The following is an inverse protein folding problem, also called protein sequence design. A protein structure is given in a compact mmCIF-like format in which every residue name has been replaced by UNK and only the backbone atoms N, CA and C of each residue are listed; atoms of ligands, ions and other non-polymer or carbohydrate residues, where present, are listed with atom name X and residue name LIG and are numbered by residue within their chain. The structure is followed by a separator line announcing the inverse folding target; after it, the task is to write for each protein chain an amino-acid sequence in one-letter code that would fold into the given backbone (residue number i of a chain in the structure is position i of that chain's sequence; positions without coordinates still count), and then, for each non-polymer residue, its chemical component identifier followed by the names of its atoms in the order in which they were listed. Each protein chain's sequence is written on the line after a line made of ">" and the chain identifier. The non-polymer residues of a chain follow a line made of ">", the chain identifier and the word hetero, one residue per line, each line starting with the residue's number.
data_IF_299926959980
#
_entry.id   IF_299926959980
#
_cell.length_a   1.000
_cell.length_b   1.000
_cell.length_c   1.000
_cell.angle_alpha   90.00
_cell.angle_beta   90.00
_cell.angle_gamma   90.00
#
_symmetry.space_group_name_H-M   'P 1'
#
loop_
_entity.id
_entity.type
_entity.pdbx_description
1 polymer ?
#
# COMPACT_ATOMS: atom_id res chain seq x y z
N UNK A 1 22.33 16.00 2.08
CA UNK A 1 21.49 14.82 1.37
C UNK A 1 20.85 15.51 0.75
N UNK A 2 20.64 14.35 -0.72
CA UNK A 2 19.84 15.26 -1.67
C UNK A 2 18.04 14.48 -1.62
N UNK A 3 17.31 15.03 -1.70
CA UNK A 3 15.78 14.77 -1.62
C UNK A 3 14.80 14.86 -2.75
N UNK A 4 14.35 14.91 -2.76
CA UNK A 4 13.28 15.12 -4.07
C UNK A 4 11.84 15.93 -3.32
N UNK A 5 11.61 17.00 -3.83
CA UNK A 5 10.18 17.80 -2.82
C UNK A 5 9.86 18.27 -4.80
N UNK A 6 8.01 17.46 -4.03
CA UNK A 6 7.16 17.73 -4.54
C UNK A 6 6.14 19.17 -4.65
N UNK A 7 6.55 20.27 -5.65
CA UNK A 7 5.95 21.82 -5.39
C UNK A 7 4.10 21.63 -5.92
N UNK A 8 4.07 20.42 -7.30
CA UNK A 8 2.99 20.29 -7.84
C UNK A 8 2.94 18.84 -8.28
N UNK A 9 2.01 18.56 -9.20
CA UNK A 9 2.18 17.11 -9.30
C UNK A 9 2.71 17.31 -10.96
N UNK A 10 3.23 17.85 -11.54
CA UNK A 10 4.12 18.18 -12.66
C UNK A 10 5.11 19.21 -12.19
N UNK A 11 6.13 19.25 -11.02
CA UNK A 11 7.28 20.14 -10.42
C UNK A 11 7.40 19.68 -9.41
N UNK A 12 8.40 18.46 -9.67
CA UNK A 12 9.37 17.75 -8.77
C UNK A 12 10.79 18.20 -9.14
N UNK A 13 11.49 18.42 -7.80
CA UNK A 13 12.85 18.92 -7.69
C UNK A 13 13.59 18.22 -6.87
N UNK A 14 14.47 17.62 -7.57
CA UNK A 14 15.81 17.22 -6.41
C UNK A 14 16.77 18.32 -5.20
N UNK A 15 16.63 18.57 -4.43
CA UNK A 15 17.37 19.42 -3.93
C UNK A 15 17.74 18.96 -2.63
N UNK A 16 19.22 19.91 -2.36
CA UNK A 16 20.18 19.73 -1.04
C UNK A 16 19.33 20.08 0.07
N UNK A 17 19.75 18.99 0.90
CA UNK A 17 19.07 19.52 2.26
C UNK A 17 19.55 19.29 3.55
N UNK A 18 19.78 19.34 4.48
CA UNK A 18 20.82 19.12 5.74
C UNK A 18 20.50 17.64 6.00
N UNK A 19 21.14 16.64 7.07
CA UNK A 19 21.09 15.44 7.59
C UNK A 19 19.26 15.92 8.30
N UNK A 20 18.72 14.94 8.67
CA UNK A 20 17.85 15.31 10.03
C UNK A 20 18.44 15.46 11.55
N UNK A 21 18.40 16.11 12.08
CA UNK A 21 18.76 15.97 13.20
C UNK A 21 17.95 15.01 14.17
N UNK A 22 18.79 14.21 15.22
CA UNK A 22 18.00 13.12 15.52
C UNK A 22 17.68 13.37 16.95
N UNK A 23 16.62 13.04 17.29
CA UNK A 23 16.15 13.39 18.99
C UNK A 23 16.51 11.80 19.95
N UNK A 24 16.26 12.06 21.20
CA UNK A 24 16.64 10.75 21.89
C UNK A 24 15.68 9.55 21.31
N UNK A 25 16.20 8.77 20.79
CA UNK A 25 15.13 7.09 20.28
C UNK A 25 14.29 7.23 18.71
N UNK A 26 15.20 8.23 18.00
CA UNK A 26 15.13 8.64 16.62
C UNK A 26 16.27 7.48 16.14
N UNK A 27 15.79 7.18 14.58
CA UNK A 27 16.79 6.48 14.23
C UNK A 27 17.13 6.65 12.76
N UNK A 28 18.17 7.03 12.26
CA UNK A 28 18.41 7.06 10.70
C UNK A 28 18.65 5.90 9.72
N UNK A 29 17.65 6.13 9.51
CA UNK A 29 17.99 5.01 7.92
C UNK A 29 18.66 5.81 6.55
N UNK A 30 19.71 4.95 5.98
CA UNK A 30 20.26 5.56 4.54
C UNK A 30 18.52 4.62 3.76
N UNK A 31 18.52 5.42 2.95
CA UNK A 31 17.24 4.53 1.37
C UNK A 31 17.75 3.62 0.88
N UNK A 32 17.39 2.25 0.98
CA UNK A 32 17.53 1.46 -0.17
C UNK A 32 16.55 1.63 -1.12
N UNK A 33 15.05 1.58 -0.79
CA UNK A 33 13.98 1.69 -1.88
C UNK A 33 13.06 2.66 -1.70
N UNK A 34 11.97 3.35 -2.58
CA UNK A 34 10.69 3.90 -1.59
C UNK A 34 9.87 3.71 -3.47
N UNK A 35 8.13 3.39 -3.02
CA UNK A 35 7.66 3.33 -4.26
C UNK A 35 6.82 4.93 -4.14
N UNK A 36 6.42 4.78 -5.33
CA UNK A 36 5.61 5.77 -6.02
C UNK A 36 3.92 5.54 -5.40
N UNK A 37 3.70 6.07 -4.66
CA UNK A 37 2.27 5.57 -4.52
C UNK A 37 0.95 6.30 -5.43
N UNK A 38 -0.05 6.04 -5.72
CA UNK A 38 -1.33 6.12 -6.93
C UNK A 38 -1.96 7.29 -6.03
N UNK A 39 -1.93 7.25 -4.94
CA UNK A 39 -2.28 8.74 -4.00
C UNK A 39 -1.85 10.02 -4.32
N UNK A 40 -0.13 9.75 -4.22
CA UNK A 40 0.76 10.79 -4.83
C UNK A 40 0.59 11.55 -6.14
N UNK A 41 -0.42 10.92 -7.17
CA UNK A 41 -0.87 11.56 -8.30
C UNK A 41 -1.85 12.15 -8.63
N UNK A 42 -2.68 12.15 -7.72
CA UNK A 42 -4.34 12.75 -7.59
C UNK A 42 -3.96 14.18 -7.03
N UNK A 43 -4.50 15.37 -7.74
CA UNK A 43 -4.13 16.43 -7.72
C UNK A 43 -3.98 17.24 -6.63
N UNK A 44 -5.49 17.02 -5.93
CA UNK A 44 -6.11 17.58 -5.29
C UNK A 44 -5.45 16.95 -3.65
N UNK A 45 -4.94 16.52 -3.76
CA UNK A 45 -3.96 15.39 -2.30
C UNK A 45 -2.62 16.18 -2.09
N UNK A 46 -2.14 16.18 -3.78
CA UNK A 46 -0.94 16.74 -3.63
C UNK A 46 -0.78 18.01 -2.98
N UNK A 47 -1.85 18.99 -3.85
CA UNK A 47 -1.86 20.75 -4.01
C UNK A 47 -1.93 21.08 -2.27
N UNK A 48 -2.80 20.06 -1.87
CA UNK A 48 -3.36 20.25 -0.13
C UNK A 48 -1.63 20.29 0.84
N UNK A 49 -0.54 19.31 0.43
CA UNK A 49 0.78 19.49 0.90
C UNK A 49 1.50 20.00 0.34
N UNK A 50 1.71 20.27 -0.39
CA UNK A 50 3.11 20.84 -1.52
C UNK A 50 3.03 22.34 -0.65
N UNK A 51 4.31 22.59 -0.51
CA UNK A 51 5.65 21.50 -1.11
C UNK A 51 6.18 20.79 0.22
N UNK A 52 6.47 19.32 -0.55
CA UNK A 52 6.92 18.28 0.68
C UNK A 52 7.55 17.22 0.09
N UNK A 53 9.05 16.85 0.71
CA UNK A 53 9.26 15.84 0.30
C UNK A 53 8.09 14.67 0.44
N UNK A 54 8.17 14.02 -0.85
CA UNK A 54 7.15 13.11 -0.90
C UNK A 54 7.70 11.71 -0.44
N UNK A 55 7.02 10.49 -0.83
CA UNK A 55 7.39 9.15 -0.75
C UNK A 55 7.09 8.14 0.54
N UNK A 56 5.85 7.51 1.05
CA UNK A 56 5.47 6.90 1.92
C UNK A 56 5.64 5.72 2.16
N UNK A 57 6.70 4.87 1.34
CA UNK A 57 6.93 3.24 0.74
C UNK A 57 8.30 2.79 1.36
N UNK A 58 8.74 3.38 2.11
CA UNK A 58 10.39 3.07 2.36
C UNK A 58 10.54 2.22 2.96
N UNK A 59 11.76 1.28 2.47
CA UNK A 59 12.73 0.57 2.91
C UNK A 59 14.38 0.97 3.01
N UNK A 60 15.09 0.42 3.34
CA UNK A 60 16.15 0.92 3.66
C UNK A 60 17.07 0.43 5.17
N UNK A 61 18.33 0.67 5.19
CA UNK A 61 19.52 0.48 6.26
C UNK A 61 19.57 1.08 7.25
N UNK A 62 19.28 0.86 8.60
CA UNK A 62 19.64 1.82 9.98
C UNK A 62 21.49 2.14 9.83
N UNK A 63 21.82 3.58 9.31
CA UNK A 63 22.92 3.79 9.87
C UNK A 63 23.42 4.66 11.15
N UNK A 64 22.61 5.39 12.13
CA UNK A 64 22.05 5.94 13.16
C UNK A 64 21.16 5.06 14.30
N UNK A 65 21.85 5.30 15.39
CA UNK A 65 20.41 5.37 16.33
C UNK A 65 20.96 6.37 17.48
N UNK A 66 19.94 6.88 17.77
CA UNK A 66 20.53 7.76 19.14
C UNK A 66 19.35 7.85 20.20
N UNK A 67 19.85 6.72 20.82
CA UNK A 67 19.72 6.10 22.48
C UNK A 67 20.70 5.81 22.78
N UNK A 68 20.98 5.84 24.57
CA UNK A 68 21.81 5.03 25.32
C UNK A 68 21.18 3.51 25.44
N UNK A 69 20.12 3.30 25.28
CA UNK A 69 19.75 2.00 25.84
C UNK A 69 19.20 1.00 24.24
N UNK A 70 19.30 -0.09 23.94
CA UNK A 70 18.93 -0.90 22.87
C UNK A 70 17.17 -0.10 22.37
N UNK A 71 17.07 -0.19 21.29
CA UNK A 71 15.65 0.26 20.84
C UNK A 71 15.13 -1.50 20.25
N UNK A 72 14.18 -1.39 21.06
CA UNK A 72 13.24 -2.75 20.97
C UNK A 72 11.94 -2.01 19.63
N UNK A 73 11.59 -3.10 18.50
CA UNK A 73 10.26 -3.44 18.31
C UNK A 73 9.26 -3.55 18.96
N UNK A 74 7.83 -3.76 18.29
CA UNK A 74 7.04 -4.24 18.44
C UNK A 74 7.06 -5.71 18.44
N UNK A 75 8.01 -6.36 18.02
CA UNK A 75 7.84 -7.70 17.87
C UNK A 75 8.85 -8.26 18.70
N UNK A 76 9.68 -7.19 19.14
CA UNK A 76 10.82 -7.74 20.53
C UNK A 76 11.81 -7.77 20.19
N UNK A 77 12.70 -7.71 18.71
CA UNK A 77 13.60 -7.24 17.86
C UNK A 77 14.40 -6.26 18.27
N UNK A 78 15.34 -6.26 18.74
CA UNK A 78 16.51 -5.24 19.01
C UNK A 78 16.74 -4.98 17.55
N UNK A 79 16.88 -3.11 17.67
CA UNK A 79 16.72 -2.67 16.08
C UNK A 79 18.62 -2.24 16.87
N UNK A 80 19.70 -2.41 15.66
CA UNK A 80 20.14 -2.08 15.34
C UNK A 80 21.07 -1.47 14.37
N UNK A 81 22.92 -0.78 14.38
CA UNK A 81 22.89 -0.26 13.24
C UNK A 81 23.33 -1.37 12.02
N UNK A 82 22.99 -1.16 10.24
CA UNK A 82 22.99 -2.56 9.72
C UNK A 82 21.73 -3.20 9.89
N UNK A 83 20.96 -3.15 10.30
CA UNK A 83 19.38 -3.49 9.96
C UNK A 83 18.78 -3.22 8.73
N UNK A 84 18.25 -4.10 7.97
CA UNK A 84 17.55 -3.47 6.85
C UNK A 84 15.95 -3.52 7.65
N UNK A 85 15.38 -2.54 7.01
CA UNK A 85 14.21 -2.06 7.58
C UNK A 85 13.15 -1.85 6.70
N UNK A 86 11.99 -1.85 6.40
CA UNK A 86 10.68 -1.10 6.61
C UNK A 86 10.36 0.09 7.40
N UNK A 87 9.73 1.32 7.14
CA UNK A 87 9.14 1.72 8.32
C UNK A 87 7.74 2.57 7.26
N UNK A 88 6.98 2.15 8.65
CA UNK A 88 6.04 2.93 7.93
C UNK A 88 5.33 4.93 8.57
N UNK A 89 5.43 5.67 7.68
CA UNK A 89 5.08 6.44 7.71
C UNK A 89 4.35 7.26 8.41
N UNK A 90 3.37 6.52 9.50
CA UNK A 90 2.50 6.79 10.39
C UNK A 90 2.59 5.39 10.94
N UNK A 91 2.47 5.64 12.58
CA UNK A 91 2.73 4.60 13.72
C UNK A 91 1.34 5.19 14.57
N UNK A 92 0.91 3.69 15.23
CA UNK A 92 0.01 4.35 16.23
C UNK A 92 0.34 4.10 17.32
N UNK A 93 0.18 4.97 18.88
CA UNK A 93 0.27 4.97 20.31
C UNK A 93 0.35 3.49 20.98
N UNK A 94 -0.61 2.46 20.19
CA UNK A 94 -1.07 1.00 21.14
C UNK A 94 -1.34 0.82 21.93
N UNK A 95 -1.55 2.06 22.58
CA UNK A 95 -1.99 2.17 24.12
C UNK A 95 -3.93 2.87 24.25
N UNK A 96 -4.20 4.09 23.31
CA UNK A 96 -5.42 4.27 23.41
C UNK A 96 -6.77 3.23 22.62
N UNK A 97 -7.95 3.48 23.23
CA UNK A 97 -9.02 2.59 22.91
C UNK A 97 -9.07 2.38 21.17
N UNK A 98 -8.68 2.87 20.19
CA UNK A 98 -8.94 3.10 19.14
C UNK A 98 -7.64 1.72 18.61
N UNK A 99 -6.93 1.66 19.55
CA UNK A 99 -5.63 0.95 19.18
C UNK A 99 -5.78 -0.52 19.62
N UNK A 100 -6.73 -0.37 20.71
CA UNK A 100 -7.14 -1.83 21.58
C UNK A 100 -8.08 -2.42 20.80
N UNK A 101 -8.93 -1.74 19.48
CA UNK A 101 -9.89 -2.56 18.94
C UNK A 101 -8.95 -2.76 17.46
N UNK A 102 -8.25 -2.40 17.21
CA UNK A 102 -7.30 -2.26 16.11
C UNK A 102 -7.51 -1.59 15.10
N UNK A 103 -8.31 -0.12 15.30
CA UNK A 103 -8.59 0.77 14.44
C UNK A 103 -7.45 1.98 14.72
N UNK A 104 -6.52 1.47 14.68
CA UNK A 104 -5.01 2.03 14.50
C UNK A 104 -5.14 3.28 13.74
N UNK A 105 -5.74 3.54 12.25
CA UNK A 105 -5.21 4.89 11.63
C UNK A 105 -6.60 6.16 12.04
N UNK A 106 -7.78 5.52 13.46
CA UNK A 106 -8.21 6.42 13.94
C UNK A 106 -7.42 6.98 15.35
N UNK A 107 -6.28 6.29 15.74
CA UNK A 107 -5.34 7.19 16.87
C UNK A 107 -5.00 8.06 16.75
N UNK A 108 -4.95 9.18 18.02
CA UNK A 108 -4.15 10.41 17.57
C UNK A 108 -2.98 10.86 17.20
N UNK A 109 -2.23 10.08 17.43
CA UNK A 109 -0.59 9.11 17.22
C UNK A 109 -0.75 9.09 15.72
N UNK A 110 -1.05 8.19 15.65
CA UNK A 110 -0.84 7.65 14.16
C UNK A 110 -1.09 8.94 13.33
N UNK A 111 -2.17 9.80 13.57
CA UNK A 111 -2.33 10.49 12.63
C UNK A 111 -1.02 12.23 12.82
N UNK A 112 -0.50 12.08 13.82
CA UNK A 112 0.15 12.59 14.16
C UNK A 112 1.81 12.48 13.67
N UNK A 113 2.28 11.39 13.54
CA UNK A 113 3.12 10.74 13.17
C UNK A 113 4.10 10.62 11.61
N UNK A 114 4.88 10.94 11.37
CA UNK A 114 5.42 11.50 10.13
C UNK A 114 6.97 10.53 9.84
N UNK A 115 7.24 10.26 8.93
CA UNK A 115 9.07 9.97 8.73
C UNK A 115 9.46 11.40 7.61
N UNK A 116 10.68 11.67 8.10
CA UNK A 116 10.95 13.03 8.30
C UNK A 116 12.66 12.96 7.51
N UNK A 117 12.98 13.95 6.37
CA UNK A 117 11.80 14.28 5.69
C UNK A 117 10.67 13.65 4.60
N UNK A 118 10.68 12.77 4.38
CA UNK A 118 10.05 11.29 3.31
C UNK A 118 10.88 10.31 3.01
N UNK A 119 10.23 9.45 2.26
CA UNK A 119 10.91 8.54 1.53
C UNK A 119 11.65 8.74 0.31
N UNK A 120 11.41 9.97 -0.74
CA UNK A 120 11.92 10.19 -1.21
C UNK A 120 13.27 11.26 -1.37
N UNK A 121 13.99 10.94 0.11
CA UNK A 121 15.23 11.25 0.00
C UNK A 121 16.28 10.35 0.70
N UNK A 122 17.15 10.56 0.46
CA UNK A 122 18.92 9.96 0.60
C UNK A 122 18.65 9.10 2.05
N UNK A 123 18.33 10.32 2.91
CA UNK A 123 18.33 9.82 4.42
C UNK A 123 16.71 10.09 4.82
N UNK A 124 16.42 8.61 5.90
CA UNK A 124 15.19 9.77 6.80
C UNK A 124 15.46 9.50 8.12
N UNK A 125 14.77 9.92 9.00
CA UNK A 125 14.41 10.12 10.27
C UNK A 125 13.73 9.10 10.58
N UNK A 126 13.85 8.51 10.96
CA UNK A 126 12.67 7.62 11.66
C UNK A 126 11.93 7.93 13.48
N UNK A 127 11.55 8.66 13.77
CA UNK A 127 10.96 9.15 15.31
C UNK A 127 10.65 7.92 15.82
N UNK A 128 10.71 8.28 17.30
CA UNK A 128 10.77 7.07 18.39
C UNK A 128 9.18 6.28 18.25
N UNK A 129 8.50 7.05 17.65
CA UNK A 129 6.98 6.52 17.88
C UNK A 129 6.60 5.96 16.59
N UNK A 130 7.58 6.26 15.67
CA UNK A 130 7.10 5.64 14.05
C UNK A 130 8.08 3.72 14.49
N UNK A 131 8.73 3.69 15.35
CA UNK A 131 9.07 2.24 15.53
C UNK A 131 8.42 1.49 15.89
N UNK A 132 6.58 1.79 16.57
CA UNK A 132 5.95 0.86 16.71
C UNK A 132 5.08 0.31 15.51
N UNK A 133 5.48 0.36 13.99
CA UNK A 133 5.14 -0.17 12.72
C UNK A 133 6.27 0.03 12.05
N UNK A 134 7.90 -0.32 12.69
CA UNK A 134 8.96 -0.84 11.86
C UNK A 134 9.31 -2.19 11.76
N UNK A 135 9.70 -2.44 10.53
CA UNK A 135 9.88 -4.00 10.77
C UNK A 135 10.93 -4.29 10.05
N UNK A 136 11.86 -5.21 10.50
CA UNK A 136 13.13 -6.05 10.40
C UNK A 136 13.02 -6.66 9.07
N UNK A 137 13.47 -6.13 7.71
CA UNK A 137 13.52 -7.07 6.98
C UNK A 137 14.05 -8.45 6.82
N UNK A 138 13.47 -9.52 6.72
CA UNK A 138 14.41 -11.04 6.11
C UNK A 138 15.27 -10.92 5.37
N UNK A 139 16.63 -11.49 5.20
CA UNK A 139 17.75 -11.71 4.68
C UNK A 139 17.58 -12.12 2.67
N UNK A 140 16.40 -12.41 2.83
CA UNK A 140 15.74 -13.19 1.42
C UNK A 140 15.05 -11.56 0.64
N UNK A 141 14.51 -10.63 1.56
CA UNK A 141 13.36 -9.72 1.24
C UNK A 141 14.66 -8.51 0.71
N UNK A 142 14.24 -8.13 -0.94
CA UNK A 142 14.89 -6.64 -1.00
C UNK A 142 14.56 -5.62 -0.88
N UNK A 143 15.31 -4.43 -1.06
CA UNK A 143 14.47 -3.18 -0.82
C UNK A 143 13.16 -3.00 -1.49
N UNK A 144 13.38 -2.97 -2.69
CA UNK A 144 12.04 -2.79 -3.97
C UNK A 144 11.21 -3.71 -3.23
N UNK A 145 11.30 -4.99 -2.68
CA UNK A 145 9.75 -6.31 -1.80
C UNK A 145 9.58 -5.44 -0.82
N UNK A 146 10.89 -4.70 0.14
CA UNK A 146 10.43 -4.33 1.50
C UNK A 146 9.77 -2.74 1.06
N UNK A 147 9.71 -1.89 0.22
CA UNK A 147 8.87 -1.07 -0.45
C UNK A 147 7.57 -0.96 -0.51
N UNK A 148 7.44 -2.33 -0.56
CA UNK A 148 5.72 -2.92 -1.07
C UNK A 148 4.87 -3.05 -0.13
N UNK A 149 5.53 -3.28 1.24
CA UNK A 149 4.99 -3.76 2.49
C UNK A 149 3.62 -2.74 2.95
N UNK A 150 4.08 -1.52 2.78
CA UNK A 150 2.86 -0.02 2.91
C UNK A 150 2.11 -0.36 2.15
N UNK A 151 1.78 -0.50 1.15
CA UNK A 151 0.36 -0.97 -0.46
C UNK A 151 -0.09 -1.97 0.45
N UNK A 152 0.91 -2.96 0.04
CA UNK A 152 0.18 -4.73 0.42
C UNK A 152 -0.23 -5.20 1.77
N UNK A 153 -0.07 -3.77 3.01
CA UNK A 153 -0.76 -3.86 3.92
C UNK A 153 -1.71 -3.48 4.02
N UNK A 154 -2.15 -1.99 3.11
CA UNK A 154 -3.62 -1.57 3.10
C UNK A 154 -4.20 -2.61 2.37
N UNK A 155 -3.67 -3.66 1.45
CA UNK A 155 -4.52 -4.81 0.51
C UNK A 155 -4.70 -5.74 1.42
N UNK A 156 -4.37 -6.04 2.97
CA UNK A 156 -4.65 -7.20 3.77
C UNK A 156 -5.59 -6.38 4.52
N UNK A 157 -5.53 -5.32 4.97
CA UNK A 157 -6.76 -4.52 5.84
C UNK A 157 -8.12 -4.50 4.63
N UNK A 158 -7.98 -4.32 3.60
CA UNK A 158 -8.58 -3.99 2.39
C UNK A 158 -9.45 -5.99 2.42
N UNK A 159 -8.73 -6.50 1.86
CA UNK A 159 -9.57 -8.02 1.97
C UNK A 159 -10.47 -8.55 3.30
N UNK A 160 -9.28 -7.76 4.71
CA UNK A 160 -10.01 -8.08 5.91
C UNK A 160 -11.43 -7.96 6.14
N UNK A 161 -11.85 -6.38 5.65
CA UNK A 161 -12.89 -6.05 5.45
C UNK A 161 -13.62 -6.56 4.40
N UNK A 162 -13.60 -6.88 2.75
CA UNK A 162 -14.09 -7.54 2.22
C UNK A 162 -15.10 -8.68 2.72
N UNK A 163 -14.04 -10.16 3.82
CA UNK A 163 -14.42 -11.12 4.41
C UNK A 163 -13.93 -11.41 5.33
N UNK A 164 -14.95 -10.52 6.32
CA UNK A 164 -14.59 -10.05 7.74
C UNK A 164 -14.95 -11.74 8.51
N UNK A 165 -16.12 -12.28 8.22
CA UNK A 165 -15.81 -13.59 8.57
C UNK A 165 -14.96 -14.70 8.23
N UNK A 166 -14.11 -14.95 7.17
CA UNK A 166 -13.13 -15.76 6.80
C UNK A 166 -11.47 -14.82 7.09
N UNK A 167 -11.85 -13.95 7.00
CA UNK A 167 -10.28 -13.49 7.45
C UNK A 167 -10.01 -12.86 9.16
N UNK A 168 -11.35 -12.67 9.28
CA UNK A 168 -10.94 -12.10 10.70
C UNK A 168 -10.07 -10.70 10.82
N UNK A 169 -9.28 -11.03 11.96
CA UNK A 169 -8.52 -9.70 12.36
C UNK A 169 -7.06 -9.61 12.08
N UNK A 170 -7.01 -10.86 12.38
CA UNK A 170 -4.84 -11.54 12.16
C UNK A 170 -5.05 -13.24 11.82
N UNK A 171 -3.99 -13.59 10.57
CA UNK A 171 -3.33 -14.25 10.34
C UNK A 171 -4.71 -15.42 9.70
N UNK A 172 -4.91 -15.23 8.37
CA UNK A 172 -5.76 -16.11 7.83
C UNK A 172 -5.16 -16.95 7.14
N UNK A 173 -5.79 -18.58 7.35
CA UNK A 173 -5.38 -19.61 6.81
C UNK A 173 -5.12 -19.95 5.16
N UNK A 174 -4.46 -20.57 4.56
CA UNK A 174 -3.83 -20.32 2.74
C UNK A 174 -5.43 -20.93 2.39
N UNK A 175 -6.31 -21.80 2.54
CA UNK A 175 -7.69 -21.77 1.97
C UNK A 175 -9.21 -21.13 2.60
N UNK A 176 -8.63 -19.73 3.00
CA UNK A 176 -9.81 -18.92 3.80
C UNK A 176 -11.37 -18.52 2.86
N UNK A 177 -10.45 -18.41 1.82
CA UNK A 177 -11.45 -17.89 0.40
C UNK A 177 -11.83 -18.88 -0.23
N UNK A 178 -12.02 -20.13 0.37
CA UNK A 178 -12.26 -21.11 -0.53
C UNK A 178 -14.20 -21.34 -1.06
N UNK A 179 -14.05 -21.47 -2.49
CA UNK A 179 -15.22 -21.07 -2.42
C UNK A 179 -15.99 -19.79 -2.26
N UNK A 180 -15.33 -18.57 -2.04
CA UNK A 180 -15.48 -17.59 -2.81
C UNK A 180 -15.78 -16.51 -3.90
N UNK A 181 -16.22 -15.89 -4.36
CA UNK A 181 -16.02 -14.94 -5.32
C UNK A 181 -15.28 -13.99 -5.09
N UNK A 182 -14.43 -12.93 -5.56
CA UNK A 182 -13.60 -11.63 -5.66
C UNK A 182 -13.75 -11.04 -6.92
N UNK A 183 -14.13 -10.03 -6.88
CA UNK A 183 -14.21 -9.54 -8.64
C UNK A 183 -13.42 -8.23 -8.03
N UNK A 184 -12.41 -7.57 -8.81
CA UNK A 184 -11.73 -6.65 -9.04
C UNK A 184 -11.77 -5.66 -9.47
N UNK A 185 -12.12 -4.15 -9.56
CA UNK A 185 -12.12 -3.34 -10.47
C UNK A 185 -10.86 -2.34 -10.69
N UNK A 186 -9.86 -2.40 -11.42
CA UNK A 186 -8.88 -1.56 -11.45
C UNK A 186 -7.49 -2.46 -11.36
N UNK A 187 -6.91 -2.62 -12.67
CA UNK A 187 -5.80 -2.99 -12.52
C UNK A 187 -4.18 -2.64 -12.39
N UNK A 188 -4.52 -1.42 -11.68
CA UNK A 188 -3.08 -1.09 -10.81
C UNK A 188 -2.28 -2.20 -9.94
N UNK A 189 -1.31 -1.32 -9.44
CA UNK A 189 -0.71 -2.38 -8.64
C UNK A 189 -1.49 -2.87 -7.45
N UNK A 190 -2.68 -1.74 -6.73
CA UNK A 190 -3.02 -2.44 -6.13
C UNK A 190 -4.11 -3.48 -5.78
N UNK A 191 -4.73 -3.11 -7.49
CA UNK A 191 -5.90 -4.27 -7.78
C UNK A 191 -5.03 -5.83 -7.99
N UNK A 192 -3.91 -5.29 -8.60
CA UNK A 192 -3.17 -6.73 -9.08
C UNK A 192 -1.99 -7.74 -7.64
N UNK A 193 -2.19 -6.94 -6.64
CA UNK A 193 -1.95 -7.50 -5.30
C UNK A 193 -2.91 -7.85 -4.29
N UNK A 194 -4.06 -7.24 -4.49
CA UNK A 194 -5.16 -8.31 -4.36
C UNK A 194 -5.79 -9.45 -5.44
N UNK A 195 -5.42 -9.75 -6.40
CA UNK A 195 -5.57 -10.58 -7.38
C UNK A 195 -4.73 -12.18 -6.48
N UNK A 196 -3.45 -11.61 -6.46
CA UNK A 196 -1.91 -12.43 -5.84
C UNK A 196 -2.93 -13.06 -4.55
N UNK A 197 -2.93 -11.53 -3.67
CA UNK A 197 -3.08 -11.93 -2.24
C UNK A 197 -4.36 -13.35 -1.97
N UNK A 198 -5.47 -12.74 -2.87
CA UNK A 198 -6.55 -13.48 -2.83
C UNK A 198 -6.56 -14.68 -3.31
N UNK A 199 -6.03 -14.95 -3.81
CA UNK A 199 -5.57 -16.17 -4.88
C UNK A 199 -4.61 -16.97 -3.65
N UNK A 200 -4.22 -16.64 -2.87
CA UNK A 200 -2.65 -17.59 -2.30
C UNK A 200 -4.19 -17.64 -1.10
N UNK A 201 -5.08 -16.89 -0.86
CA UNK A 201 -6.28 -17.64 0.07
C UNK A 201 -7.53 -18.40 -0.14
N UNK A 202 -7.52 -18.76 -1.90
CA UNK A 202 -8.28 -19.70 -2.72
C UNK A 202 -9.25 -19.07 -3.02
N UNK A 203 -9.50 -18.12 -2.78
CA UNK A 203 -10.69 -17.32 -3.80
C UNK A 203 -10.43 -17.39 -5.26
N UNK A 204 -11.97 -17.58 -5.82
CA UNK A 204 -12.06 -17.68 -7.43
C UNK A 204 -12.07 -15.78 -7.59
N UNK A 205 -10.99 -15.59 -8.30
CA UNK A 205 -11.15 -14.24 -8.36
C UNK A 205 -11.10 -13.83 -10.11
N UNK A 206 -12.12 -12.40 -10.32
CA UNK A 206 -12.46 -12.28 -11.50
C UNK A 206 -11.93 -10.75 -11.22
N UNK A 207 -11.71 -10.02 -12.57
CA UNK A 207 -10.95 -8.42 -12.46
C UNK A 207 -11.67 -7.86 -13.48
N UNK A 208 -11.31 -6.43 -13.58
CA UNK A 208 -11.38 -5.99 -15.30
C UNK A 208 -10.43 -4.46 -15.17
N UNK A 209 -10.06 -3.99 -16.03
CA UNK A 209 -9.31 -2.83 -16.54
C UNK A 209 -9.59 -2.85 -18.38
N UNK A 210 -9.70 -1.26 -18.10
CA UNK A 210 -9.00 -0.93 -19.69
C UNK A 210 -7.55 -1.66 -20.08
N UNK A 211 -6.75 -2.29 -19.75
CA UNK A 211 -5.37 -2.05 -20.39
C UNK A 211 -5.25 -3.38 -20.27
N UNK A 212 -5.39 -3.86 -21.58
CA UNK A 212 -5.60 -5.37 -21.71
C UNK A 212 -4.15 -5.82 -21.60
N UNK A 213 -2.75 -5.06 -21.14
CA UNK A 213 -1.77 -5.77 -20.39
C UNK A 213 -1.48 -6.35 -18.97
N UNK A 214 -2.25 -5.31 -18.56
CA UNK A 214 -2.60 -5.32 -16.92
C UNK A 214 -3.62 -6.56 -16.57
N UNK A 215 -4.14 -6.49 -17.65
CA UNK A 215 -5.10 -8.18 -17.60
C UNK A 215 -4.81 -9.25 -17.77
N UNK A 216 -4.16 -9.31 -18.18
CA UNK A 216 -2.80 -10.48 -18.71
C UNK A 216 -2.32 -10.60 -17.18
N UNK A 217 -1.26 -9.77 -17.23
CA UNK A 217 -0.77 -9.55 -15.30
C UNK A 217 -1.40 -10.52 -14.54
N UNK A 218 -3.34 -9.38 -14.49
CA UNK A 218 -3.79 -10.75 -13.62
C UNK A 218 -4.19 -12.22 -13.55
N UNK A 219 -4.36 -12.35 -14.04
CA UNK A 219 -4.69 -13.85 -15.08
C UNK A 219 -3.13 -14.86 -14.25
N UNK A 220 -1.77 -14.62 -15.18
CA UNK A 220 -0.43 -14.69 -14.62
C UNK A 220 -0.75 -14.61 -13.21
N UNK A 221 -0.85 -14.04 -12.33
CA UNK A 221 -1.35 -14.24 -10.85
C UNK A 221 -2.93 -14.86 -10.25
N UNK A 222 -3.34 -15.32 -11.25
CA UNK A 222 -4.51 -16.19 -11.18
C UNK A 222 -5.72 -15.74 -10.92
N UNK A 223 -6.25 -14.80 -11.74
CA UNK A 223 -7.64 -14.34 -12.16
C UNK A 223 -8.18 -15.40 -12.44
N UNK A 224 -9.15 -15.78 -12.90
CA UNK A 224 -9.92 -17.26 -13.75
C UNK A 224 -10.07 -15.93 -14.53
N UNK A 225 -10.39 -15.13 -14.97
CA UNK A 225 -11.12 -14.47 -16.05
C UNK A 225 -11.11 -12.97 -16.05
N UNK A 226 -10.28 -12.20 -16.92
CA UNK A 226 -10.52 -11.04 -16.63
C UNK A 226 -11.33 -10.01 -17.83
N UNK A 227 -11.94 -8.87 -17.65
CA UNK A 227 -12.90 -7.91 -18.52
C UNK A 227 -12.41 -6.70 -19.11
N UNK A 228 -13.07 -6.61 -20.31
CA UNK A 228 -12.70 -4.98 -20.46
C UNK A 228 -14.32 -4.31 -19.53
N UNK A 229 -14.19 -3.14 -18.82
CA UNK A 229 -15.33 -2.86 -17.99
C UNK A 229 -16.53 -2.96 -19.00
N UNK A 230 -16.62 -2.43 -20.27
CA UNK A 230 -17.78 -2.46 -20.64
C UNK A 230 -18.53 -3.81 -20.87
N UNK A 231 -18.10 -4.80 -20.63
CA UNK A 231 -18.92 -6.04 -20.70
C UNK A 231 -18.64 -6.85 -19.22
N UNK A 232 -17.97 -6.47 -18.23
CA UNK A 232 -17.47 -6.80 -17.11
C UNK A 232 -18.67 -7.28 -16.34
N UNK A 233 -20.06 -6.82 -16.22
CA UNK A 233 -21.18 -7.00 -15.63
C UNK A 233 -21.85 -8.22 -16.18
N UNK A 234 -21.64 -8.11 -16.89
CA UNK A 234 -22.45 -9.54 -17.93
C UNK A 234 -21.82 -10.54 -18.19
N UNK A 235 -21.02 -10.61 -18.51
CA UNK A 235 -19.65 -11.57 -18.33
C UNK A 235 -19.77 -11.84 -17.27
N UNK A 236 -18.81 -11.05 -15.77
CA UNK A 236 -19.56 -11.68 -14.59
C UNK A 236 -20.68 -12.59 -14.14
N UNK A 237 -22.13 -11.95 -14.31
CA UNK A 237 -23.79 -12.03 -14.54
C UNK A 237 -23.64 -14.00 -14.66
N UNK A 238 -22.51 -14.29 -15.93
CA UNK A 238 -22.49 -15.31 -16.70
C UNK A 238 -21.31 -16.28 -16.22
N UNK A 239 -20.31 -16.54 -15.78
CA UNK A 239 -19.37 -17.11 -14.98
C UNK A 239 -19.62 -17.12 -14.02
N UNK A 240 -20.54 -16.72 -12.79
CA UNK A 240 -20.95 -17.01 -11.57
C UNK A 240 -22.04 -17.79 -11.60
N UNK A 241 -22.98 -17.82 -13.14
CA UNK A 241 -24.74 -18.37 -12.83
C UNK A 241 -25.47 -17.41 -12.11
N UNK A 242 -25.25 -16.10 -12.16
CA UNK A 242 -26.01 -14.86 -11.82
C UNK A 242 -25.65 -14.42 -10.48
N UNK A 243 -24.73 -15.29 -9.43
CA UNK A 243 -24.60 -14.88 -8.13
C UNK A 243 -24.12 -13.37 -8.07
N UNK A 244 -23.40 -12.99 -8.73
CA UNK A 244 -22.51 -11.88 -8.60
C UNK A 244 -21.08 -12.40 -7.96
N UNK A 245 -20.15 -11.23 -7.02
CA UNK A 245 -19.08 -11.35 -6.16
C UNK A 245 -19.52 -11.37 -4.62
N UNK A 246 -19.33 -12.46 -3.67
CA UNK A 246 -19.51 -12.21 -2.79
C UNK A 246 -18.56 -10.96 -2.06
N UNK A 247 -17.60 -10.16 -2.73
CA UNK A 247 -17.08 -9.05 -2.41
C UNK A 247 -16.75 -8.67 -4.03
N UNK A 248 -16.38 -7.12 -3.72
CA UNK A 248 -15.99 -6.47 -4.96
C UNK A 248 -14.84 -5.12 -3.90
N UNK A 249 -13.56 -5.36 -4.84
CA UNK A 249 -12.95 -4.18 -4.62
C UNK A 249 -13.27 -3.27 -5.35
N UNK A 250 -13.47 -2.10 -5.48
CA UNK A 250 -13.42 -1.04 -5.95
C UNK A 250 -12.11 -0.18 -6.11
N UNK A 251 -11.10 -0.06 -7.02
CA UNK A 251 -9.76 0.93 -7.00
C UNK A 251 -10.22 1.95 -7.74
N UNK A 252 -10.63 2.10 -8.78
CA UNK A 252 -10.79 3.64 -9.15
C UNK A 252 -11.69 4.54 -8.26
N UNK A 253 -11.09 5.61 -7.90
CA UNK A 253 -12.26 6.61 -7.18
C UNK A 253 -12.83 7.09 -8.42
N UNK A 254 -13.68 6.80 -8.85
CA UNK A 254 -14.83 7.58 -9.50
C UNK A 254 -16.27 7.23 -9.09
N UNK A 255 -17.19 7.74 -9.46
CA UNK A 255 -18.43 7.75 -8.94
C UNK A 255 -19.37 6.14 -10.28
N UNK A 256 -18.57 6.34 -11.52
CA UNK A 256 -19.06 5.48 -12.23
C UNK A 256 -18.69 4.19 -12.12
N UNK A 257 -17.42 3.99 -11.59
CA UNK A 257 -16.63 2.37 -11.03
C UNK A 257 -17.26 2.30 -9.68
N UNK A 258 -17.75 3.21 -8.68
CA UNK A 258 -18.14 2.61 -7.60
C UNK A 258 -19.98 2.08 -8.27
N UNK A 259 -20.83 2.43 -9.23
CA UNK A 259 -21.76 2.19 -9.92
C UNK A 259 -21.61 0.67 -10.00
N UNK A 260 -20.85 0.32 -10.94
CA UNK A 260 -20.53 -0.37 -11.61
C UNK A 260 -20.22 -1.72 -10.47
N UNK A 261 -19.42 -1.49 -9.68
CA UNK A 261 -19.49 -2.63 -8.26
C UNK A 261 -20.56 -2.57 -7.63
N UNK A 262 -20.76 -1.81 -7.50
CA UNK A 262 -22.18 -2.35 -6.64
C UNK A 262 -23.14 -2.70 -7.50
N UNK A 263 -23.55 -3.03 -9.08
CA UNK A 263 -23.96 -3.52 -9.81
C UNK A 263 -23.33 -5.03 -9.78
N UNK A 264 -22.39 -5.16 -9.53
CA UNK A 264 -21.76 -6.79 -9.64
C UNK A 264 -21.50 -7.16 -8.19
N UNK A 265 -21.54 -6.50 -6.89
CA UNK A 265 -21.73 -7.04 -5.71
C UNK A 265 -23.39 -8.27 -5.67
N UNK A 266 -22.78 -8.91 -5.05
CA UNK A 266 -23.76 -10.41 -5.06
C UNK A 266 -24.55 -9.77 -3.84
N UNK A 267 -25.81 -10.78 -3.46
CA UNK A 267 -26.48 -10.94 -2.54
C UNK A 267 -25.51 -11.20 -1.25
N UNK A 268 -25.67 -10.49 -0.08
CA UNK A 268 -24.83 -10.63 1.20
C UNK A 268 -23.66 -10.05 1.12
N UNK A 269 -23.57 -9.54 0.14
CA UNK A 269 -21.85 -9.49 -0.35
C UNK A 269 -21.52 -7.71 0.03
N UNK A 270 -19.69 -7.93 -0.30
CA UNK A 270 -18.94 -6.51 0.49
C UNK A 270 -18.74 -5.64 -1.06
N UNK A 271 -19.41 -4.93 -1.17
CA UNK A 271 -18.30 -3.84 -2.03
C UNK A 271 -17.71 -3.02 -0.97
N UNK A 272 -16.18 -3.16 -1.03
CA UNK A 272 -15.44 -2.35 -0.43
C UNK A 272 -15.11 -0.84 -1.60
N UNK A 273 -14.47 0.61 -0.84
CA UNK A 273 -14.18 1.44 -1.42
C UNK A 273 -12.66 1.51 -1.47
N UNK A 274 -11.92 1.16 -1.90
CA UNK A 274 -10.34 1.23 -1.78
C UNK A 274 -10.00 2.79 -2.36
N UNK A 275 -10.20 3.02 -3.07
CA UNK A 275 -9.84 4.31 -3.47
C UNK A 275 -10.95 5.26 -3.31
N UNK A 276 -11.44 7.11 -2.63
CA UNK A 276 -12.10 7.88 -2.64
C UNK A 276 -12.25 8.44 -3.85
N UNK A 277 -13.47 8.99 -4.22
CA UNK A 277 -13.41 10.05 -4.90
C UNK A 277 -13.36 11.67 -4.72
N UNK A 278 -12.70 11.86 -5.89
CA UNK A 278 -12.35 13.56 -5.25
C UNK A 278 -13.36 14.46 -4.48
N UNK A 279 -12.84 14.88 -3.23
CA UNK A 279 -13.68 15.65 -2.13
C UNK A 279 -15.12 16.97 -2.86
N UNK A 280 -15.85 16.53 -2.78
CA UNK A 280 -17.08 17.51 -3.28
C UNK A 280 -17.67 16.82 -4.62
N UNK A 281 -17.02 15.24 -4.83
CA UNK A 281 -17.97 14.53 -5.89
C UNK A 281 -18.71 13.50 -4.73
N UNK A 282 -19.82 13.37 -5.33
CA UNK A 282 -20.94 12.08 -5.32
C UNK A 282 -21.44 11.23 -5.63
N UNK A 283 -21.47 9.72 -4.87
CA UNK A 283 -21.52 8.58 -5.53
C UNK A 283 -23.38 8.57 -5.18
N UNK A 284 -24.09 8.54 -6.19
CA UNK A 284 -25.59 8.05 -6.16
C UNK A 284 -26.17 6.53 -6.21
N UNK A 285 -26.59 5.80 -5.71
CA UNK A 285 -27.36 4.46 -5.76
C UNK A 285 -28.72 4.71 -5.28
N UNK A 286 -29.51 3.66 -5.86
CA UNK A 286 -30.57 2.95 -5.40
C UNK A 286 -30.24 2.03 -4.26
N UNK A 287 -31.01 3.00 -2.97
CA UNK A 287 -30.79 2.08 -1.94
C UNK A 287 -31.54 0.76 -1.69
N UNK A 288 -32.56 1.12 -2.50
CA UNK A 288 -33.46 -0.20 -2.07
C UNK A 288 -33.02 -1.44 -2.93
N UNK A 289 -32.21 -1.43 -4.23
CA UNK A 289 -31.90 -2.57 -4.69
C UNK A 289 -30.91 -2.70 -3.71
N UNK A 290 -29.84 -1.85 -3.28
CA UNK A 290 -28.84 -2.67 -2.11
C UNK A 290 -29.33 -2.90 -0.60
N UNK A 291 -30.41 -2.87 -0.48
CA UNK A 291 -31.11 -2.89 1.32
C UNK A 291 -31.71 -4.29 0.89
N UNK A 292 -32.72 -4.73 0.01
CA UNK A 292 -33.03 -5.94 -0.55
C UNK A 292 -31.95 -6.87 -0.68
N UNK A 293 -30.76 -6.69 -1.14
CA UNK A 293 -29.33 -7.66 -1.35
C UNK A 293 -28.74 -7.87 0.40
N UNK A 294 -28.60 -7.15 1.23
CA UNK A 294 -28.49 -7.01 1.83
C UNK A 294 -26.50 -6.55 1.88
N UNK A 295 -26.33 -5.50 1.15
CA UNK A 295 -25.46 -5.19 0.47
C UNK A 295 -24.81 -4.51 1.59
N UNK A 296 -23.23 -4.77 1.81
CA UNK A 296 -22.60 -4.14 2.99
C UNK A 296 -21.59 -2.79 1.76
N UNK A 297 -21.76 -1.42 2.26
CA UNK A 297 -20.72 -0.90 1.60
C UNK A 297 -19.21 -0.24 2.39
N UNK A 298 -18.35 -0.31 2.50
CA UNK A 298 -16.84 -0.69 3.64
C UNK A 298 -16.02 0.59 2.64
N UNK A 299 -16.01 1.38 3.29
CA UNK A 299 -14.30 2.19 3.27
C UNK A 299 -13.21 1.23 3.63
N UNK A 300 -11.77 1.75 3.27
CA UNK A 300 -10.88 0.72 3.54
C UNK A 300 -9.62 2.21 3.22
N UNK A 301 -9.24 2.96 4.13
CA UNK A 301 -8.19 3.75 4.29
C UNK A 301 -6.86 2.93 5.12
N UNK A 302 -6.25 3.35 4.85
CA UNK A 302 -4.54 3.05 5.03
C UNK A 302 -4.20 1.72 5.69
N UNK A 303 -3.44 1.38 6.50
CA UNK A 303 -3.24 0.34 7.74
C UNK A 303 -2.69 0.46 8.74
N UNK A 304 -2.14 -0.66 9.43
CA UNK A 304 -1.51 -0.72 10.55
C UNK A 304 -0.83 -1.63 11.09
N UNK A 305 -0.48 -1.93 12.12
CA UNK A 305 0.83 -2.64 12.50
C UNK A 305 0.70 -4.32 12.27
N UNK A 306 -0.65 -4.03 12.35
CA UNK A 306 -1.27 -6.12 12.08
C UNK A 306 -0.94 -6.35 10.88
N UNK A 307 -1.24 -5.53 9.97
CA UNK A 307 -1.50 -5.55 8.56
C UNK A 307 0.05 -5.50 7.65
N UNK A 308 0.67 -4.50 8.63
CA UNK A 308 2.12 -4.87 7.80
C UNK A 308 3.05 -5.68 8.29
N UNK A 309 3.01 -5.93 9.28
CA UNK A 309 3.48 -7.68 9.83
C UNK A 309 2.67 -8.76 9.01
N UNK A 310 1.96 -8.89 8.63
CA UNK A 310 0.99 -10.05 7.40
C UNK A 310 1.44 -9.65 6.34
N UNK A 311 1.80 -8.57 5.70
CA UNK A 311 2.83 -8.04 4.42
C UNK A 311 3.68 -8.46 4.29
N UNK A 312 4.61 -7.84 5.15
CA UNK A 312 5.65 -8.73 5.22
C UNK A 312 6.29 -10.25 5.32
N UNK A 313 5.31 -10.84 5.90
CA UNK A 313 5.24 -12.13 5.85
C UNK A 313 4.32 -12.92 4.69
N UNK A 314 3.95 -12.06 3.82
CA UNK A 314 3.31 -12.50 2.02
C UNK A 314 4.53 -11.94 1.25
N UNK A 315 4.76 -10.77 1.14
CA UNK A 315 6.38 -10.52 0.50
C UNK A 315 7.53 -11.84 1.12
N UNK A 316 7.72 -12.10 2.32
CA UNK A 316 8.91 -13.30 2.41
C UNK A 316 8.68 -14.56 2.08
N UNK A 317 6.91 -14.66 1.70
CA UNK A 317 6.80 -16.06 1.35
C UNK A 317 6.65 -16.29 -0.35
N UNK A 318 7.03 -15.24 -0.90
CA UNK A 318 7.08 -14.92 -2.24
C UNK A 318 5.79 -14.79 -2.69
N UNK A 319 4.63 -14.64 -2.07
CA UNK A 319 3.05 -14.68 -2.72
C UNK A 319 2.98 -13.33 -3.67
N UNK A 320 3.59 -12.17 -3.36
CA UNK A 320 3.58 -10.49 -3.39
C UNK A 320 5.42 -10.44 -3.79
N UNK A 321 5.68 -9.92 -4.77
CA UNK A 321 7.35 -9.52 -5.14
C UNK A 321 6.93 -8.59 -6.21
N UNK A 322 8.15 -7.70 -6.05
CA UNK A 322 8.22 -6.99 -7.15
C UNK A 322 8.30 -7.80 -8.68
N UNK A 323 9.35 -8.56 -8.51
CA UNK A 323 9.38 -9.05 -10.12
C UNK A 323 7.87 -10.02 -10.36
N UNK A 324 7.11 -10.40 -9.40
CA UNK A 324 5.84 -11.11 -9.83
C UNK A 324 4.94 -9.92 -10.43
N UNK A 325 4.95 -8.55 -10.19
CA UNK A 325 3.87 -7.28 -10.24
C UNK A 325 4.54 -6.38 -11.18
N UNK A 326 5.24 -7.23 -11.81
CA UNK A 326 6.08 -6.02 -12.99
C UNK A 326 6.52 -4.81 -12.67
N UNK A 327 7.33 -4.78 -11.01
CA UNK A 327 7.69 -3.38 -11.02
C UNK A 327 8.78 -2.66 -11.66
N UNK A 328 8.69 -1.61 -11.93
CA UNK A 328 9.87 -0.66 -13.21
C UNK A 328 10.34 -0.05 -11.65
N UNK A 329 12.00 -0.47 -11.60
CA UNK A 329 13.12 0.19 -10.96
C UNK A 329 13.45 1.63 -11.31
N UNK A 330 13.45 3.05 -10.55
CA UNK A 330 14.41 4.02 -11.01
C UNK A 330 14.93 4.03 -10.35
N UNK A 331 16.49 4.98 -10.55
CA UNK A 331 17.38 5.23 -10.12
C UNK A 331 16.76 6.91 -9.44
N UNK A 332 17.53 7.16 -8.16
CA UNK A 332 16.91 8.17 -7.45
C UNK A 332 17.01 9.19 -8.06
N UNK A 333 18.29 9.33 -9.10
CA UNK A 333 18.10 11.08 -9.87
C UNK A 333 17.08 10.67 -11.40
N UNK A 334 16.68 9.76 -11.90
CA UNK A 334 15.25 9.34 -12.59
C UNK A 334 13.77 9.50 -11.32
N UNK A 335 13.84 10.19 -10.08
CA UNK A 335 12.67 10.30 -9.82
C UNK A 335 11.72 11.15 -10.51
N UNK A 336 11.91 11.81 -10.95
CA UNK A 336 10.93 12.55 -12.04
C UNK A 336 10.12 11.79 -12.97
N UNK A 337 11.21 11.39 -13.99
CA UNK A 337 10.78 10.10 -14.50
C UNK A 337 9.80 8.80 -14.31
N UNK A 338 10.32 8.04 -12.94
CA UNK A 338 9.54 7.37 -12.30
C UNK A 338 8.43 7.58 -12.16
N UNK A 339 7.86 8.84 -11.33
CA UNK A 339 6.79 9.46 -11.17
C UNK A 339 5.81 9.67 -12.59
N UNK A 340 6.38 10.41 -13.53
CA UNK A 340 5.65 10.74 -15.05
C UNK A 340 4.97 8.93 -15.17
N UNK A 341 6.02 7.97 -15.22
CA UNK A 341 5.59 6.57 -15.50
C UNK A 341 4.28 6.28 -15.50
N UNK A 342 4.59 6.54 -13.60
CA UNK A 342 3.31 6.08 -13.11
C UNK A 342 2.30 6.71 -13.61
N UNK A 343 2.44 8.43 -13.87
CA UNK A 343 1.24 9.11 -14.04
C UNK A 343 0.63 8.65 -15.76
N UNK A 344 1.39 8.26 -16.47
CA UNK A 344 1.01 7.94 -17.74
C UNK A 344 0.65 6.69 -17.70
N UNK A 345 0.53 5.78 -16.62
CA UNK A 345 0.27 4.59 -16.56
C UNK A 345 0.66 3.45 -17.62
N UNK A 346 2.04 4.44 -17.99
CA UNK A 346 3.35 2.96 -18.49
C UNK A 346 3.94 2.40 -17.97
N UNK A 347 3.50 2.40 -16.39
CA UNK A 347 4.71 0.76 -15.57
C UNK A 347 3.32 1.47 -14.72
N UNK A 348 3.41 -0.67 -14.31
CA UNK A 348 1.93 -1.03 -13.08
C UNK A 348 2.38 -0.11 -12.13
N UNK A 349 4.30 -0.20 -11.55
CA UNK A 349 4.43 0.46 -10.02
C UNK A 349 5.67 0.78 -10.38
N UNK A 350 6.21 1.99 -10.10
CA UNK A 350 7.87 2.69 -10.18
C UNK A 350 8.18 2.50 -8.58
N UNK A 351 9.39 2.04 -8.29
CA UNK A 351 9.77 2.17 -7.16
C UNK A 351 11.47 2.79 -7.79
N UNK A 352 11.71 4.06 -7.33
CA UNK A 352 12.98 4.65 -7.00
C UNK A 352 13.93 3.71 -5.96
N UNK A 353 15.20 3.13 -6.07
CA UNK A 353 16.21 3.12 -5.68
C UNK A 353 17.02 3.86 -5.69
N UNK A 354 18.22 3.90 -4.52
CA UNK A 354 18.96 4.40 -4.07
C UNK A 354 20.69 3.63 -4.17
N UNK A 355 20.83 3.62 -5.06
CA UNK A 355 22.16 2.58 -5.58
C UNK A 355 23.43 3.40 -5.10
N UNK A 356 23.78 4.89 -5.38
CA UNK A 356 24.84 5.43 -4.98
C UNK A 356 25.08 6.18 -4.03
N UNK A 357 24.83 6.14 -3.02
CA UNK A 357 25.56 5.83 -1.24
C UNK A 357 26.30 4.84 -1.64
N UNK A 358 27.24 5.41 -1.65
CA UNK A 358 28.88 4.25 -1.29
C UNK A 358 29.14 4.31 -0.02
N UNK A 359 29.60 3.33 0.71
CA UNK A 359 29.63 2.96 1.85
C UNK A 359 31.23 3.90 2.51
N UNK A 360 31.31 4.89 1.75
CA UNK A 360 32.26 5.82 2.04
C UNK A 360 32.26 7.29 2.73
N UNK A 361 30.56 7.76 2.87
CA UNK A 361 30.28 8.36 3.57
C UNK A 361 30.90 8.54 5.02
N UNK A 362 31.79 8.80 5.67
CA UNK A 362 32.32 8.69 6.50
C UNK A 362 31.33 9.79 7.84
N UNK A 363 30.38 8.75 8.44
CA UNK A 363 29.70 10.81 9.83
C UNK A 363 31.26 10.93 10.25
N UNK A 364 31.72 12.28 10.39
CA UNK A 364 32.23 13.00 10.96
C UNK A 364 31.73 13.42 12.04
N UNK A 365 31.33 12.85 13.03
CA UNK A 365 31.06 13.22 14.25
C UNK A 365 31.62 14.66 14.72
N UNK A 366 31.31 15.85 14.61
CA UNK A 366 30.96 16.98 15.19
C UNK A 366 30.97 16.96 17.10
#
# INVERSE_FOLDING_TARGET
>A
MRAAVMYDIDDIRIEERPLPILQPGDVLVRMGASGVCSGDLMPWYVRRKAPFVFGHEPAGTVVAVNDEAPLTLRDGKRLAVGDRVFMHHHAPCLDCDACREGRYVHCATWRSTALEPGGMAQFVRVPRANLADTLVLPAGVSFADGSLVEPLACVVKSLRRAFPRELGTRGAETSALAGRTLYVIGLGVMGLMHVALARAFGAMIFASDFNAARRGVAESLGALRTFAPATATDALRAETGGRLADAVICGPGTPAALENALATTGADGTLVMFTPIEPGERFSFDQSAAYFRDVRLVASYSCGPDDTNDALRFIAAGIVTAGRLDVTEFPFPAVEPAYEAMRAADVVKAIVTFPDLDDGAEFVED
#
